data_IF_653825810923
#
_entry.id   IF_653825810923
#
_cell.length_a   1.000
_cell.length_b   1.000
_cell.length_c   1.000
_cell.angle_alpha   90.00
_cell.angle_beta   90.00
_cell.angle_gamma   90.00
#
_symmetry.space_group_name_H-M   'P 1'
#
loop_
_entity.id
_entity.type
_entity.pdbx_description
1 polymer ?
#
# COMPACT_ATOMS: atom_id res chain seq x y z
N UNK A 1 -25.90 39.57 -64.40
CA UNK A 1 -26.95 38.79 -63.61
C UNK A 1 -26.41 37.60 -64.16
N UNK A 2 -25.69 36.66 -63.53
CA UNK A 2 -26.61 35.55 -62.67
C UNK A 2 -25.13 35.20 -61.80
N UNK A 3 -25.54 34.84 -60.28
CA UNK A 3 -24.49 34.23 -59.36
C UNK A 3 -24.26 32.79 -59.73
N UNK A 4 -22.97 32.94 -59.28
CA UNK A 4 -22.57 30.98 -59.04
C UNK A 4 -23.16 31.09 -57.15
N UNK A 5 -23.14 29.41 -57.21
CA UNK A 5 -22.97 29.25 -55.34
C UNK A 5 -22.19 28.01 -55.77
N UNK A 6 -20.99 28.31 -54.98
CA UNK A 6 -20.24 27.13 -54.92
C UNK A 6 -21.18 26.36 -53.41
N UNK A 7 -21.09 25.35 -53.49
CA UNK A 7 -21.86 24.26 -52.34
C UNK A 7 -20.60 23.71 -51.53
N UNK A 8 -20.28 24.71 -50.62
CA UNK A 8 -19.36 24.52 -49.64
C UNK A 8 -19.54 22.74 -48.66
N UNK A 9 -19.29 22.13 -48.64
CA UNK A 9 -19.75 21.06 -47.90
C UNK A 9 -18.68 20.78 -46.08
N UNK A 10 -19.52 20.91 -45.25
CA UNK A 10 -18.85 20.92 -43.84
C UNK A 10 -18.10 19.90 -43.66
N UNK A 11 -16.43 20.21 -43.92
CA UNK A 11 -15.79 18.31 -43.41
C UNK A 11 -15.17 18.55 -42.03
N UNK A 12 -16.32 19.38 -40.69
CA UNK A 12 -16.00 19.92 -39.74
C UNK A 12 -17.09 18.59 -38.64
N UNK A 13 -17.51 17.57 -39.11
CA UNK A 13 -18.55 17.33 -38.29
C UNK A 13 -18.48 15.82 -37.33
N UNK A 14 -17.16 15.13 -38.24
CA UNK A 14 -16.92 14.01 -38.03
C UNK A 14 -15.71 13.95 -36.87
N UNK A 15 -15.06 15.23 -36.12
CA UNK A 15 -14.18 15.32 -35.54
C UNK A 15 -15.09 15.78 -33.93
N UNK A 16 -16.28 16.48 -34.12
CA UNK A 16 -16.51 16.95 -32.74
C UNK A 16 -17.40 15.58 -32.66
N UNK A 17 -17.94 15.23 -33.35
CA UNK A 17 -19.07 13.50 -32.89
C UNK A 17 -17.80 12.39 -32.59
N UNK A 18 -16.88 12.58 -32.67
CA UNK A 18 -15.89 11.52 -31.99
C UNK A 18 -15.56 11.91 -30.77
N UNK A 19 -14.96 12.97 -31.09
CA UNK A 19 -14.78 13.58 -29.82
C UNK A 19 -15.82 13.55 -28.47
N UNK A 20 -17.26 13.76 -28.58
CA UNK A 20 -18.03 13.98 -27.92
C UNK A 20 -18.37 12.90 -27.67
N UNK A 21 -18.27 11.58 -28.25
CA UNK A 21 -18.60 9.99 -27.80
C UNK A 21 -17.37 9.48 -26.76
N UNK A 22 -15.99 9.78 -27.50
CA UNK A 22 -15.31 9.24 -26.64
C UNK A 22 -14.90 10.18 -24.67
N UNK A 23 -15.88 11.62 -25.02
CA UNK A 23 -15.71 12.24 -23.81
C UNK A 23 -17.32 11.39 -23.05
N UNK A 24 -18.20 11.08 -23.57
CA UNK A 24 -19.36 10.49 -22.98
C UNK A 24 -18.72 9.02 -22.75
N UNK A 25 -18.04 8.03 -23.24
CA UNK A 25 -17.53 6.60 -23.11
C UNK A 25 -16.45 6.73 -22.28
N UNK A 26 -15.92 8.02 -22.02
CA UNK A 26 -14.75 8.17 -20.81
C UNK A 26 -15.66 8.63 -19.31
N UNK A 27 -16.74 9.55 -19.20
CA UNK A 27 -17.27 9.52 -17.85
C UNK A 27 -18.16 8.18 -17.66
N UNK A 28 -18.76 7.69 -19.03
CA UNK A 28 -19.25 6.53 -18.08
C UNK A 28 -18.57 5.47 -17.46
N UNK A 29 -17.42 5.69 -18.19
CA UNK A 29 -16.23 4.71 -17.09
C UNK A 29 -15.59 4.83 -15.93
N UNK A 30 -15.71 6.51 -15.62
CA UNK A 30 -15.42 7.18 -14.73
C UNK A 30 -16.69 6.72 -13.45
N UNK A 31 -17.73 7.00 -13.80
CA UNK A 31 -18.88 6.98 -12.97
C UNK A 31 -19.25 5.16 -12.77
N UNK A 32 -19.00 4.46 -13.73
CA UNK A 32 -18.90 2.80 -13.24
C UNK A 32 -17.61 2.54 -12.31
N UNK A 33 -16.50 2.86 -12.55
CA UNK A 33 -15.56 3.02 -11.76
C UNK A 33 -15.84 3.14 -10.39
N UNK A 34 -16.59 4.48 -9.68
CA UNK A 34 -16.82 4.79 -9.06
C UNK A 34 -17.73 4.70 -7.68
N UNK A 35 -18.86 4.12 -9.36
CA UNK A 35 -20.26 3.19 -8.16
C UNK A 35 -19.42 2.09 -7.80
N UNK A 36 -18.66 1.32 -8.38
CA UNK A 36 -17.88 0.22 -8.51
C UNK A 36 -17.44 0.16 -6.63
N UNK A 37 -16.43 1.33 -6.27
CA UNK A 37 -15.84 1.57 -5.45
C UNK A 37 -16.43 2.46 -4.35
N UNK A 38 -17.98 3.13 -4.71
CA UNK A 38 -18.66 2.91 -3.27
C UNK A 38 -19.30 1.35 -3.11
N UNK A 39 -19.62 1.39 -3.95
CA UNK A 39 -20.31 -0.40 -3.02
C UNK A 39 -18.91 -1.43 -2.64
N UNK A 40 -18.00 -1.25 -3.27
CA UNK A 40 -16.82 -2.16 -2.44
C UNK A 40 -16.46 -1.67 -1.21
N UNK A 41 -16.72 -0.30 -1.21
CA UNK A 41 -16.35 0.58 0.31
C UNK A 41 -17.42 0.27 1.31
N UNK A 42 -18.50 0.09 0.69
CA UNK A 42 -20.27 -0.20 1.34
C UNK A 42 -19.81 -1.43 2.46
N UNK A 43 -19.65 -2.78 0.76
CA UNK A 43 -19.66 -3.84 1.33
C UNK A 43 -18.93 -4.38 2.32
N UNK A 44 -17.30 -3.72 2.63
CA UNK A 44 -15.70 -3.76 3.12
C UNK A 44 -16.13 -2.95 4.23
N UNK A 45 -17.43 -1.98 4.64
CA UNK A 45 -17.45 -1.61 6.09
C UNK A 45 -18.21 -2.60 6.81
N UNK A 46 -19.59 -2.95 5.99
CA UNK A 46 -20.29 -4.10 6.46
C UNK A 46 -19.60 -5.23 6.80
N UNK A 47 -18.51 -5.79 6.42
CA UNK A 47 -17.81 -6.75 6.26
C UNK A 47 -16.85 -6.73 7.69
N UNK A 48 -16.48 -5.47 7.75
CA UNK A 48 -14.98 -4.98 8.90
C UNK A 48 -16.27 -5.61 10.38
N UNK A 49 -17.20 -4.82 10.33
CA UNK A 49 -17.80 -4.37 11.45
C UNK A 49 -17.87 -6.34 12.25
N UNK A 50 -18.68 -6.93 12.15
CA UNK A 50 -18.66 -8.98 12.30
C UNK A 50 -17.22 -9.03 12.75
N UNK A 51 -16.28 -8.92 11.57
CA UNK A 51 -14.49 -9.04 11.86
C UNK A 51 -14.21 -8.12 13.30
N UNK A 52 -14.46 -6.93 13.45
CA UNK A 52 -13.89 -6.28 14.34
C UNK A 52 -14.88 -6.85 15.81
N UNK A 53 -15.76 -7.46 15.22
CA UNK A 53 -16.45 -7.90 16.87
C UNK A 53 -16.15 -9.37 16.88
N UNK A 54 -15.17 -10.30 16.02
CA UNK A 54 -14.68 -11.42 16.46
C UNK A 54 -13.46 -11.20 16.66
N UNK A 55 -12.76 -10.41 16.61
CA UNK A 55 -11.59 -9.86 17.47
C UNK A 55 -11.46 -9.62 18.58
N UNK A 56 -12.48 -8.99 18.99
CA UNK A 56 -13.08 -8.53 20.32
C UNK A 56 -13.42 -9.87 20.91
N UNK A 57 -14.40 -11.08 20.35
CA UNK A 57 -14.32 -12.56 21.40
C UNK A 57 -13.11 -12.93 21.27
N UNK A 58 -12.11 -12.90 20.20
CA UNK A 58 -11.12 -14.06 20.51
C UNK A 58 -10.16 -13.20 21.24
N UNK A 59 -9.80 -12.08 21.69
CA UNK A 59 -9.16 -11.31 22.81
C UNK A 59 -9.74 -11.52 24.05
N UNK A 60 -11.21 -11.53 24.06
CA UNK A 60 -11.75 -11.81 25.41
C UNK A 60 -11.56 -13.28 25.89
N UNK A 61 -11.52 -14.17 24.85
CA UNK A 61 -11.15 -15.54 24.87
C UNK A 61 -10.20 -16.09 25.43
N UNK A 62 -8.44 -15.19 24.90
CA UNK A 62 -7.32 -14.68 25.06
C UNK A 62 -7.07 -14.90 26.89
N UNK A 63 -8.15 -13.75 27.63
CA UNK A 63 -7.55 -13.60 28.85
C UNK A 63 -7.89 -14.85 29.86
N UNK A 64 -8.92 -15.70 28.99
CA UNK A 64 -8.80 -16.83 30.37
C UNK A 64 -8.41 -18.16 30.21
N UNK A 65 -8.10 -18.89 31.15
CA UNK A 65 -8.01 -20.03 31.13
C UNK A 65 -7.88 -21.49 30.56
N UNK A 66 -7.51 -21.57 29.02
CA UNK A 66 -7.81 -22.30 28.02
C UNK A 66 -7.04 -23.55 28.22
N UNK A 67 -7.33 -24.98 27.79
CA UNK A 67 -5.92 -26.15 27.86
C UNK A 67 -5.54 -25.30 26.60
N UNK A 68 -4.11 -26.12 26.26
CA UNK A 68 -3.30 -26.08 25.49
C UNK A 68 -3.26 -25.76 23.74
N UNK A 69 -4.33 -27.11 23.39
CA UNK A 69 -5.04 -27.52 21.95
C UNK A 69 -5.60 -25.85 22.09
N UNK A 70 -6.78 -25.87 22.67
CA UNK A 70 -7.54 -25.09 22.78
C UNK A 70 -7.02 -23.11 22.65
N UNK A 71 -6.11 -22.90 23.02
CA UNK A 71 -4.97 -22.13 23.16
C UNK A 71 -4.44 -21.61 21.87
N UNK A 72 -4.10 -22.99 21.37
CA UNK A 72 -3.39 -23.07 19.37
C UNK A 72 -4.37 -22.83 18.93
N UNK A 73 -5.54 -23.15 19.06
CA UNK A 73 -7.00 -23.06 18.09
C UNK A 73 -6.78 -21.80 17.83
N UNK A 74 -7.39 -21.00 19.27
CA UNK A 74 -7.54 -19.56 19.25
C UNK A 74 -6.49 -18.45 18.17
N UNK A 75 -5.24 -18.66 18.71
CA UNK A 75 -4.09 -18.40 18.11
C UNK A 75 -4.15 -18.54 16.36
N UNK A 76 -4.52 -19.35 15.97
CA UNK A 76 -4.80 -19.84 14.50
C UNK A 76 -6.32 -18.54 14.43
N UNK A 77 -7.18 -18.90 14.99
CA UNK A 77 -8.15 -17.28 14.61
C UNK A 77 -8.14 -16.39 14.61
N UNK A 78 -7.51 -15.91 15.54
CA UNK A 78 -7.05 -15.04 15.64
C UNK A 78 -5.95 -14.46 14.14
N UNK A 79 -5.09 -15.20 13.75
CA UNK A 79 -4.62 -14.81 12.65
C UNK A 79 -5.35 -15.31 11.46
N UNK A 80 -6.26 -15.60 11.30
CA UNK A 80 -7.60 -15.48 10.37
C UNK A 80 -7.90 -14.43 10.32
N UNK A 81 -8.81 -13.98 11.53
CA UNK A 81 -9.33 -12.63 11.79
C UNK A 81 -8.52 -11.64 11.62
N UNK A 82 -6.92 -11.33 11.68
CA UNK A 82 -6.03 -10.34 11.49
C UNK A 82 -5.77 -10.62 9.47
N UNK A 83 -5.58 -11.05 9.56
CA UNK A 83 -5.66 -11.82 7.94
C UNK A 83 -6.74 -11.32 6.54
N UNK A 84 -7.93 -11.65 7.38
CA UNK A 84 -9.10 -11.23 6.62
C UNK A 84 -9.22 -9.86 7.04
N UNK A 85 -9.22 -8.93 7.70
CA UNK A 85 -9.05 -7.33 7.52
C UNK A 85 -8.46 -7.13 7.11
N UNK A 86 -6.82 -7.51 7.01
CA UNK A 86 -5.81 -7.10 5.84
C UNK A 86 -6.40 -6.80 4.61
N UNK A 87 -6.87 -8.38 4.13
CA UNK A 87 -7.51 -8.55 3.19
C UNK A 87 -8.41 -7.72 2.98
N UNK A 88 -9.18 -7.19 3.21
CA UNK A 88 -10.33 -6.18 3.22
C UNK A 88 -9.93 -4.99 3.19
N UNK A 89 -8.96 -4.55 3.63
CA UNK A 89 -8.65 -3.27 3.62
C UNK A 89 -8.01 -3.17 2.66
N UNK A 90 -6.79 -4.15 1.91
CA UNK A 90 -6.38 -3.49 0.95
C UNK A 90 -7.28 -4.31 -0.90
N UNK A 91 -8.16 -4.80 -0.64
CA UNK A 91 -8.96 -4.35 -1.60
C UNK A 91 -9.58 -3.37 -1.84
N UNK A 92 -9.79 -2.70 -0.76
CA UNK A 92 -10.73 -1.25 -0.81
C UNK A 92 -9.89 -0.09 -1.56
N UNK A 93 -8.49 -0.61 -0.83
CA UNK A 93 -7.14 0.33 -1.35
C UNK A 93 -7.56 0.51 -2.93
N UNK A 94 -7.17 -1.25 -3.27
CA UNK A 94 -6.91 -1.07 -4.83
C UNK A 94 -7.97 -0.48 -5.45
N UNK A 95 -9.38 -0.75 -5.25
CA UNK A 95 -10.84 -0.39 -5.52
C UNK A 95 -10.38 1.27 -5.57
N UNK A 96 -9.87 2.22 -4.40
CA UNK A 96 -9.64 3.74 -4.35
C UNK A 96 -8.79 4.13 -5.49
N UNK A 97 -7.74 3.20 -5.37
CA UNK A 97 -6.84 3.31 -6.49
C UNK A 97 -7.14 3.74 -7.75
N UNK A 98 -7.59 2.83 -8.16
CA UNK A 98 -8.56 2.09 -9.62
C UNK A 98 -9.20 2.97 -10.07
N UNK A 99 -9.82 3.46 -8.97
CA UNK A 99 -11.05 4.74 -9.38
C UNK A 99 -10.66 5.73 -9.62
N UNK A 100 -9.40 6.11 -9.32
CA UNK A 100 -8.61 7.60 -9.32
C UNK A 100 -9.44 8.89 -8.49
N UNK A 101 -10.14 8.26 -7.16
CA UNK A 101 -10.69 8.97 -6.40
C UNK A 101 -9.73 9.86 -5.26
N UNK A 102 -9.01 9.37 -5.27
CA UNK A 102 -7.66 9.83 -3.93
C UNK A 102 -7.19 10.94 -4.61
N UNK A 103 -7.57 12.36 -4.17
CA UNK A 103 -7.17 13.23 -4.01
C UNK A 103 -5.66 13.23 -3.14
N UNK A 104 -4.53 13.80 -3.43
CA UNK A 104 -3.42 13.60 -2.84
C UNK A 104 -3.37 14.92 -2.13
N UNK A 105 -2.85 15.20 -1.11
CA UNK A 105 -2.70 16.29 -0.11
C UNK A 105 -0.96 16.72 0.40
N UNK A 106 -0.37 17.24 -0.34
CA UNK A 106 1.15 17.19 -0.32
C UNK A 106 1.84 18.03 0.85
N UNK A 107 2.40 18.03 2.06
CA UNK A 107 2.27 18.66 2.63
C UNK A 107 4.30 18.74 3.11
N UNK A 108 4.81 19.97 3.67
CA UNK A 108 5.83 19.70 4.71
C UNK A 108 5.80 18.99 5.53
N UNK A 109 6.79 17.68 5.75
CA UNK A 109 6.79 17.43 7.43
C UNK A 109 7.81 17.00 8.09
N UNK A 110 8.19 16.38 9.25
CA UNK A 110 9.06 15.91 9.54
C UNK A 110 9.04 13.85 9.47
N UNK A 111 10.06 13.42 8.66
CA UNK A 111 10.01 12.04 8.77
C UNK A 111 9.70 11.51 10.15
N UNK A 112 10.29 12.20 11.37
CA UNK A 112 10.34 11.62 12.48
C UNK A 112 9.03 11.34 13.24
N UNK A 113 7.96 12.08 12.64
CA UNK A 113 6.45 11.87 13.14
C UNK A 113 6.04 11.17 12.65
N UNK A 114 6.42 10.41 11.42
CA UNK A 114 6.04 8.98 10.60
C UNK A 114 6.89 7.50 11.48
N UNK A 115 8.17 7.81 11.86
CA UNK A 115 8.57 6.73 12.48
C UNK A 115 7.98 6.49 13.84
N UNK A 116 7.95 7.51 14.43
CA UNK A 116 7.37 7.43 15.87
C UNK A 116 5.91 6.78 15.79
N UNK A 117 4.97 7.34 14.64
CA UNK A 117 4.22 6.33 14.66
C UNK A 117 4.20 4.84 14.33
N UNK A 118 4.52 4.41 13.50
CA UNK A 118 5.17 3.21 13.06
C UNK A 118 6.17 2.32 13.87
N UNK A 119 6.79 2.93 14.88
CA UNK A 119 7.32 2.58 16.13
C UNK A 119 6.65 2.03 17.03
N UNK A 120 5.65 2.26 17.33
CA UNK A 120 4.32 1.83 18.15
C UNK A 120 3.96 0.63 17.99
N UNK A 121 3.53 0.43 16.62
CA UNK A 121 2.54 -0.74 16.00
C UNK A 121 3.86 -1.88 15.96
N UNK A 122 5.10 -1.62 15.40
CA UNK A 122 5.60 -2.51 14.77
C UNK A 122 6.56 -3.25 15.95
N UNK A 123 6.96 -2.38 16.65
CA UNK A 123 8.05 -2.97 17.94
C UNK A 123 7.30 -4.21 18.69
N UNK A 124 5.79 -4.13 18.86
CA UNK A 124 5.11 -4.85 19.37
C UNK A 124 4.97 -6.92 18.46
N UNK A 125 4.56 -6.18 17.08
CA UNK A 125 4.90 -7.30 16.17
C UNK A 125 6.07 -7.75 16.16
N UNK A 126 7.14 -7.13 16.11
CA UNK A 126 8.28 -7.55 15.97
C UNK A 126 8.87 -8.50 17.02
N UNK A 127 8.13 -7.89 18.57
CA UNK A 127 8.93 -8.88 19.79
C UNK A 127 8.15 -10.09 20.01
N UNK A 128 6.57 -10.12 19.26
CA UNK A 128 6.16 -11.07 19.31
C UNK A 128 6.56 -12.46 18.53
N UNK A 129 7.34 -11.86 17.61
CA UNK A 129 7.84 -13.00 17.05
C UNK A 129 9.56 -13.03 16.76
N UNK A 130 9.96 -11.90 18.24
CA UNK A 130 11.47 -12.52 18.64
C UNK A 130 12.59 -12.00 17.91
N UNK A 131 12.07 -10.75 16.87
CA UNK A 131 12.98 -9.70 15.70
C UNK A 131 13.18 -8.57 16.69
N UNK A 132 14.42 -7.93 16.42
CA UNK A 132 14.38 -6.43 16.84
C UNK A 132 14.45 -5.86 15.84
N UNK A 133 13.52 -4.59 16.37
CA UNK A 133 13.42 -3.55 15.23
C UNK A 133 13.89 -2.58 15.47
N UNK A 134 14.38 -0.94 14.49
CA UNK A 134 15.30 -0.13 15.07
C UNK A 134 14.88 0.91 14.14
N UNK A 135 14.31 2.05 14.20
CA UNK A 135 13.94 3.35 13.78
C UNK A 135 15.42 4.05 13.89
N UNK A 136 15.83 4.68 12.84
CA UNK A 136 17.01 5.70 13.22
C UNK A 136 16.49 6.93 12.94
N UNK A 137 16.90 7.79 14.72
CA UNK A 137 16.48 9.22 14.25
C UNK A 137 16.98 10.00 13.33
N UNK A 138 15.94 10.78 12.84
CA UNK A 138 16.21 11.53 11.72
C UNK A 138 15.81 12.97 11.65
N UNK A 139 16.88 14.11 11.34
CA UNK A 139 16.02 15.18 11.01
C UNK A 139 15.13 15.80 9.76
N UNK A 140 15.35 14.90 9.12
CA UNK A 140 15.01 14.39 7.46
C UNK A 140 13.10 15.23 7.33
N UNK A 141 13.21 16.36 6.38
CA UNK A 141 11.59 16.34 6.03
C UNK A 141 11.36 15.97 4.82
N UNK A 142 10.22 16.11 4.39
CA UNK A 142 9.64 15.19 3.51
C UNK A 142 8.87 16.29 3.15
N UNK A 143 8.11 16.55 1.30
CA UNK A 143 7.15 16.88 0.60
C UNK A 143 6.27 15.87 -0.18
N UNK A 144 5.13 15.66 0.53
CA UNK A 144 4.64 14.25 0.31
C UNK A 144 3.61 14.26 1.07
N UNK A 145 2.22 13.84 0.98
CA UNK A 145 1.33 12.97 1.49
C UNK A 145 1.53 12.71 2.83
N UNK A 146 1.22 12.58 4.09
CA UNK A 146 1.75 11.87 4.94
C UNK A 146 1.07 10.65 5.27
N UNK A 147 -0.84 10.14 4.82
CA UNK A 147 -1.22 9.43 5.14
C UNK A 147 -0.95 8.31 4.61
N UNK A 148 -0.69 8.71 2.98
CA UNK A 148 -0.51 7.65 1.70
C UNK A 148 1.11 7.00 1.66
N UNK A 149 2.09 7.82 1.92
CA UNK A 149 3.44 7.67 2.63
C UNK A 149 3.88 6.39 3.59
N UNK A 150 2.60 6.82 5.13
CA UNK A 150 2.78 6.07 5.98
C UNK A 150 1.84 4.76 5.59
N UNK A 151 1.23 4.58 4.67
CA UNK A 151 0.39 3.45 4.44
C UNK A 151 1.62 2.84 3.40
N UNK A 152 2.32 3.51 2.58
CA UNK A 152 3.47 2.86 1.92
C UNK A 152 4.30 1.75 2.54
N UNK A 153 5.17 2.85 3.96
CA UNK A 153 6.20 2.44 4.85
C UNK A 153 5.15 1.21 5.51
N UNK A 154 3.93 1.32 6.29
CA UNK A 154 3.28 0.19 6.93
C UNK A 154 3.26 -1.38 6.01
N UNK A 155 2.75 -1.50 5.24
CA UNK A 155 3.22 -2.31 3.45
C UNK A 155 4.40 -2.77 3.99
N UNK A 156 4.96 -2.05 3.48
CA UNK A 156 7.04 -2.36 3.57
C UNK A 156 7.55 -3.24 5.07
N UNK A 157 7.26 -2.41 6.31
CA UNK A 157 7.27 -3.15 7.53
C UNK A 157 6.59 -4.21 7.77
N UNK A 158 5.32 -4.61 6.88
CA UNK A 158 4.28 -5.84 7.55
C UNK A 158 5.22 -6.97 6.77
N UNK A 159 5.64 -6.54 5.63
CA UNK A 159 6.61 -7.69 4.41
C UNK A 159 7.75 -7.70 5.64
N UNK A 160 8.79 -7.10 5.50
CA UNK A 160 10.01 -7.23 6.47
C UNK A 160 9.81 -7.72 7.88
N UNK A 161 8.73 -7.63 8.65
CA UNK A 161 8.81 -8.40 9.67
C UNK A 161 7.74 -10.19 9.37
N UNK A 162 7.38 -10.34 8.32
CA UNK A 162 6.71 -11.27 8.16
C UNK A 162 7.98 -12.19 7.50
N UNK A 163 8.48 -11.78 6.26
CA UNK A 163 9.83 -12.64 5.95
C UNK A 163 11.18 -12.81 6.84
N UNK A 164 11.52 -12.28 7.86
CA UNK A 164 12.56 -12.47 8.61
C UNK A 164 12.29 -13.23 9.72
N UNK A 165 12.90 -14.54 9.56
CA UNK A 165 12.87 -15.35 10.47
C UNK A 165 13.14 -14.95 12.06
N UNK A 166 14.41 -14.88 11.93
CA UNK A 166 15.54 -14.62 12.51
C UNK A 166 16.54 -12.70 12.31
N UNK A 167 17.12 -12.45 12.83
CA UNK A 167 17.79 -10.89 13.71
C UNK A 167 16.51 -9.54 13.97
N UNK A 168 16.80 -8.94 12.41
CA UNK A 168 15.80 -7.81 12.58
C UNK A 168 15.43 -6.83 11.42
N UNK A 169 14.90 -5.62 11.61
CA UNK A 169 14.48 -5.10 10.84
C UNK A 169 14.91 -3.46 11.44
N UNK A 170 15.19 -2.42 10.30
CA UNK A 170 16.42 -1.04 10.54
C UNK A 170 15.07 -0.32 9.31
N UNK A 171 14.73 1.18 9.87
CA UNK A 171 14.11 1.81 9.03
C UNK A 171 15.06 3.10 9.27
N UNK A 172 15.24 3.37 8.28
CA UNK A 172 15.90 5.53 8.11
C UNK A 172 15.77 5.82 7.19
N UNK A 173 16.00 7.10 6.99
CA UNK A 173 16.43 7.95 6.36
C UNK A 173 16.79 8.83 6.19
N UNK A 174 17.82 8.89 4.71
CA UNK A 174 18.77 9.54 3.92
C UNK A 174 18.75 10.90 3.14
N UNK A 175 19.53 11.94 3.41
CA UNK A 175 19.12 12.72 2.56
C UNK A 175 20.25 12.87 0.81
N UNK A 176 19.61 12.73 -0.15
CA UNK A 176 20.46 12.74 -1.56
C UNK A 176 19.69 13.90 -2.36
N UNK A 177 20.78 14.82 -2.02
CA UNK A 177 20.21 16.25 -2.83
C UNK A 177 19.16 16.98 -2.02
N UNK A 178 17.91 17.01 -3.27
CA UNK A 178 16.29 17.54 -3.48
C UNK A 178 15.83 16.59 -2.55
N UNK A 179 16.50 15.26 -2.41
CA UNK A 179 15.46 14.39 -2.08
C UNK A 179 15.63 13.17 -0.49
N UNK A 180 14.69 12.90 -0.43
CA UNK A 180 14.93 11.73 1.22
C UNK A 180 14.29 10.27 0.22
N UNK A 181 15.80 9.80 1.08
CA UNK A 181 15.19 8.18 0.38
C UNK A 181 14.99 7.37 1.76
N UNK A 182 13.70 6.94 2.02
CA UNK A 182 13.55 6.23 2.92
C UNK A 182 13.59 4.99 3.10
N UNK A 183 14.10 3.92 3.82
CA UNK A 183 14.89 3.05 3.40
C UNK A 183 14.52 1.69 5.01
N UNK A 184 13.65 0.59 4.40
CA UNK A 184 13.46 -0.27 5.11
C UNK A 184 14.35 -1.51 4.54
N UNK A 185 15.43 -1.81 5.96
CA UNK A 185 16.39 -3.23 5.41
C UNK A 185 15.72 -3.84 6.39
N UNK A 186 15.70 -5.70 5.69
CA UNK A 186 15.27 -7.25 6.60
C UNK A 186 16.44 -7.13 6.29
N UNK A 187 16.50 -9.04 7.15
CA UNK A 187 17.42 -9.79 7.60
C UNK A 187 16.71 -11.09 7.09
N UNK A 188 15.66 -10.88 6.58
CA UNK A 188 14.76 -12.02 5.98
C UNK A 188 15.48 -12.91 4.87
N UNK A 189 14.95 -13.98 4.29
CA UNK A 189 15.45 -14.32 3.28
C UNK A 189 15.72 -13.99 1.65
N UNK A 190 15.60 -12.43 1.84
CA UNK A 190 15.96 -12.07 0.46
C UNK A 190 15.09 -12.56 -0.64
N UNK A 191 15.02 -11.97 -1.91
CA UNK A 191 14.28 -11.95 -3.05
C UNK A 191 15.48 -12.53 -4.31
N UNK A 192 14.86 -13.58 -4.87
CA UNK A 192 15.73 -14.12 -6.31
C UNK A 192 15.61 -12.89 -7.53
N UNK A 193 16.96 -12.40 -8.07
CA UNK A 193 16.87 -11.72 -9.12
C UNK A 193 15.66 -11.76 -10.42
N UNK A 194 15.51 -13.01 -10.39
CA UNK A 194 14.31 -13.51 -11.61
C UNK A 194 12.58 -12.74 -10.87
N UNK A 195 12.70 -12.69 -9.67
CA UNK A 195 10.94 -12.61 -9.12
C UNK A 195 11.00 -10.90 -8.73
N UNK A 196 12.05 -10.24 -8.77
CA UNK A 196 11.97 -9.02 -8.16
C UNK A 196 11.01 -8.12 -9.42
N UNK A 197 10.87 -8.28 -10.25
CA UNK A 197 9.95 -7.78 -11.32
C UNK A 197 8.35 -7.95 -10.93
N UNK A 198 8.41 -9.56 -10.43
CA UNK A 198 7.17 -9.85 -10.11
C UNK A 198 6.72 -9.85 -8.88
N UNK A 199 7.51 -9.68 -7.90
CA UNK A 199 6.55 -9.23 -6.50
C UNK A 199 5.87 -8.09 -6.26
N UNK A 200 5.75 -7.15 -7.22
CA UNK A 200 5.13 -6.01 -7.60
C UNK A 200 3.77 -6.06 -8.00
N UNK A 201 3.37 -7.46 -8.77
CA UNK A 201 2.00 -8.08 -8.98
C UNK A 201 0.94 -8.29 -8.07
N UNK A 202 0.01 -8.04 -8.08
CA UNK A 202 -1.03 -8.51 -7.47
C UNK A 202 -1.42 -9.95 -7.20
N UNK A 203 -1.20 -10.35 -6.24
CA UNK A 203 -1.69 -11.83 -5.59
C UNK A 203 -0.54 -12.85 -6.40
N UNK A 204 0.91 -12.20 -6.22
CA UNK A 204 2.08 -12.59 -6.46
C UNK A 204 2.35 -13.21 -5.44
N UNK A 205 2.71 -14.68 -5.25
CA UNK A 205 3.40 -14.88 -3.66
C UNK A 205 4.51 -15.36 -4.31
N UNK A 206 5.73 -15.55 -3.58
CA UNK A 206 7.13 -16.51 -3.87
C UNK A 206 6.74 -17.85 -3.73
N UNK A 207 5.89 -18.71 -2.87
CA UNK A 207 5.49 -20.12 -2.72
C UNK A 207 4.15 -19.92 -2.11
N UNK A 208 3.26 -21.11 -2.49
CA UNK A 208 1.95 -20.99 -1.90
C UNK A 208 1.68 -21.44 -0.71
N UNK A 209 2.72 -21.68 0.41
CA UNK A 209 2.60 -21.79 1.60
C UNK A 209 2.51 -20.41 2.42
N UNK A 210 3.19 -19.16 1.50
CA UNK A 210 3.26 -18.54 2.42
C UNK A 210 2.04 -18.00 2.87
N UNK A 211 2.39 -16.84 3.95
CA UNK A 211 1.34 -16.41 4.96
C UNK A 211 1.10 -15.03 4.39
N UNK A 212 0.45 -14.66 3.53
CA UNK A 212 0.41 -13.33 2.88
C UNK A 212 -0.18 -13.50 1.17
N UNK A 213 -0.66 -11.92 0.90
CA UNK A 213 -2.16 -11.96 0.35
C UNK A 213 -1.36 -11.48 -1.22
N UNK A 214 0.13 -11.19 -1.23
CA UNK A 214 0.46 -10.54 -2.18
C UNK A 214 0.19 -9.33 -2.79
N UNK A 215 -0.43 -8.71 -2.03
CA UNK A 215 -1.06 -7.37 -2.68
C UNK A 215 -0.36 -5.86 -1.90
N UNK A 216 0.58 -6.36 -0.76
CA UNK A 216 0.84 -5.54 -0.36
C UNK A 216 1.96 -4.05 -0.92
N UNK A 217 2.93 -4.74 -1.61
CA UNK A 217 3.81 -4.59 -2.63
C UNK A 217 3.48 -3.73 -4.05
N UNK A 218 2.15 -4.38 -4.32
CA UNK A 218 1.40 -3.84 -5.45
C UNK A 218 0.38 -2.72 -4.79
N UNK A 219 0.04 -2.75 -3.82
CA UNK A 219 -0.37 -0.90 -3.12
C UNK A 219 0.88 -0.34 -3.07
N UNK A 220 1.95 -0.76 -2.58
CA UNK A 220 3.38 0.28 -2.82
C UNK A 220 3.59 1.12 -3.65
N UNK A 221 3.20 0.19 -5.04
CA UNK A 221 3.94 0.47 -6.92
C UNK A 221 2.35 1.40 -6.96
N UNK A 222 1.60 1.08 -6.57
CA UNK A 222 0.51 1.89 -7.00
C UNK A 222 0.46 3.51 -6.09
N UNK A 223 0.94 3.78 -4.77
CA UNK A 223 0.73 4.54 -4.46
C UNK A 223 2.17 5.31 -4.73
N UNK A 224 2.97 4.38 -5.21
CA UNK A 224 4.44 5.42 -5.54
C UNK A 224 3.98 6.03 -6.75
N UNK A 225 3.46 5.61 -7.88
CA UNK A 225 2.94 6.06 -9.14
C UNK A 225 1.89 7.38 -8.67
N UNK A 226 0.65 7.21 -7.54
CA UNK A 226 0.31 8.17 -7.45
C UNK A 226 0.82 9.76 -6.69
N UNK A 227 1.87 9.37 -5.87
CA UNK A 227 2.72 10.24 -5.01
C UNK A 227 4.06 10.83 -5.99
N UNK A 228 4.03 10.67 -7.51
CA UNK A 228 5.29 10.49 -8.23
C UNK A 228 6.45 10.17 -7.51
N UNK A 229 6.71 9.42 -6.98
CA UNK A 229 7.53 8.62 -5.96
C UNK A 229 8.21 7.21 -6.54
N UNK A 230 9.72 7.27 -6.75
CA UNK A 230 10.12 6.60 -6.49
C UNK A 230 10.29 4.94 -5.89
N UNK A 231 10.41 3.86 -5.79
CA UNK A 231 10.70 2.77 -5.33
C UNK A 231 12.02 2.26 -6.04
N UNK A 232 13.03 1.96 -4.76
CA UNK A 232 13.63 0.83 -5.35
C UNK A 232 14.38 -0.20 -4.42
N UNK A 233 14.07 -1.35 -4.83
CA UNK A 233 14.72 -2.62 -4.33
C UNK A 233 16.08 -3.20 -4.42
N UNK A 234 17.39 -3.04 -3.43
CA UNK A 234 18.05 -4.51 -3.19
C UNK A 234 17.73 -5.51 -2.38
N UNK A 235 17.86 -6.64 -3.41
CA UNK A 235 17.97 -8.10 -2.10
C UNK A 235 18.61 -9.01 -2.77
N UNK A 236 19.08 -9.96 -1.99
CA UNK A 236 20.00 -10.73 -2.37
C UNK A 236 19.52 -11.82 -1.44
N UNK A 237 19.45 -13.43 -1.90
CA UNK A 237 19.14 -14.62 -1.54
C UNK A 237 19.95 -14.80 -0.39
N UNK A 238 19.12 -14.95 1.02
CA UNK A 238 20.01 -15.49 2.40
C UNK A 238 20.55 -14.13 3.05
N UNK A 239 20.00 -13.23 2.61
CA UNK A 239 20.85 -11.93 2.94
C UNK A 239 19.60 -10.44 3.65
N UNK A 240 18.53 -11.08 3.37
CA UNK A 240 17.84 -9.85 3.22
C UNK A 240 17.33 -9.10 2.30
N UNK A 241 16.57 -7.94 2.03
CA UNK A 241 16.16 -7.26 1.36
C UNK A 241 16.57 -5.67 1.86
N UNK A 242 16.29 -4.78 1.39
CA UNK A 242 16.00 -3.58 1.25
C UNK A 242 15.19 -2.85 0.28
N UNK A 243 13.99 -2.43 0.91
CA UNK A 243 13.24 -1.50 -0.08
C UNK A 243 13.16 -0.18 0.35
N UNK A 244 13.27 1.32 -0.49
CA UNK A 244 13.36 2.23 -0.38
C UNK A 244 12.43 3.07 -1.37
N UNK A 245 11.71 3.82 -0.19
CA UNK A 245 10.58 5.17 -1.42
C UNK A 245 11.45 6.35 -1.59
N UNK A 246 12.12 6.89 -2.20
CA UNK A 246 12.14 8.47 -2.74
C UNK A 246 11.70 9.39 -3.04
N UNK A 247 11.18 10.63 -1.61
CA UNK A 247 10.44 11.76 -2.00
C UNK A 247 11.17 12.50 -1.95
N UNK A 248 10.16 14.00 -2.21
CA UNK A 248 10.90 15.08 -2.46
C UNK A 248 11.50 15.35 -1.05
N UNK A 249 12.63 16.41 -0.90
CA UNK A 249 12.85 16.75 0.69
C UNK A 249 11.62 17.86 0.99
N UNK A 250 11.51 17.99 1.81
CA UNK A 250 10.66 18.96 2.14
C UNK A 250 11.43 20.62 3.03
N UNK A 251 10.74 21.47 2.95
CA UNK A 251 11.05 22.78 2.97
C UNK A 251 11.00 22.67 4.70
N UNK A 252 12.21 23.43 5.59
CA UNK A 252 11.68 23.90 6.65
C UNK A 252 10.47 24.46 7.17
N UNK A 253 10.43 23.69 8.47
CA UNK A 253 8.91 24.49 8.84
C UNK A 253 8.92 25.94 9.69
#
# INVERSE_FOLDING_TARGET
>A
MTFSPRKERPASDGRTSRATRQTAERDAAIAANEAKTRLLATASHDLRQPLQALGLFVAALEKKRLPRDAREILRRIDSCVESIDHLLRNLLDIARLDAGGIEVQPVSFPVRQLFDRLAIEFEALAAAKGLSIRFIPTAARVYSDPVLLERMLRNLLANAIRFTERGGVVVGARRRGNKIRIEVWDSGRGIDEAQKSEIFREFHQLAESEAGQGLGLAIVDRLARLLGSRIDLQSRPGKGSMFAIVVKSGAPG
#
